data_IF_646839649127
#
_entry.id   IF_646839649127
#
_cell.length_a   1.000
_cell.length_b   1.000
_cell.length_c   1.000
_cell.angle_alpha   90.00
_cell.angle_beta   90.00
_cell.angle_gamma   90.00
#
_symmetry.space_group_name_H-M   'P 1'
#
loop_
_entity.id
_entity.type
_entity.pdbx_description
1 polymer ?
#
# COMPACT_ATOMS: atom_id res chain seq x y z
N UNK A 1 19.94 23.05 -10.37
CA UNK A 1 19.42 23.85 -10.69
C UNK A 1 18.53 23.63 -12.13
N UNK A 2 16.84 22.90 -11.59
CA UNK A 2 15.85 22.87 -12.38
C UNK A 2 14.78 23.02 -11.44
N UNK A 3 14.21 24.11 -11.64
CA UNK A 3 12.76 24.50 -10.92
C UNK A 3 12.10 23.77 -11.82
N UNK A 4 11.12 22.28 -11.10
CA UNK A 4 10.13 22.13 -11.47
C UNK A 4 9.32 22.62 -10.44
N UNK A 5 7.89 24.01 -10.54
CA UNK A 5 7.40 24.78 -10.14
C UNK A 5 6.69 23.88 -10.50
N UNK A 6 6.22 22.64 -9.55
CA UNK A 6 4.79 21.70 -8.95
C UNK A 6 3.76 22.83 -9.09
N UNK A 7 3.45 23.69 -9.25
CA UNK A 7 2.24 23.97 -8.02
C UNK A 7 0.94 23.54 -9.04
N UNK A 8 -0.15 22.93 -8.23
CA UNK A 8 -1.00 21.92 -8.58
C UNK A 8 -1.84 22.90 -10.29
N UNK A 9 -2.04 22.10 -10.96
CA UNK A 9 -2.76 21.94 -12.36
C UNK A 9 -3.46 23.36 -12.28
N UNK A 10 -3.62 24.48 -13.27
CA UNK A 10 -4.09 25.63 -13.42
C UNK A 10 -5.81 25.55 -13.13
N UNK A 11 -6.31 24.58 -13.45
CA UNK A 11 -7.37 24.35 -13.73
C UNK A 11 -8.23 23.74 -12.46
N UNK A 12 -7.24 23.14 -11.20
CA UNK A 12 -7.78 22.67 -10.33
C UNK A 12 -7.75 24.00 -9.19
N UNK A 13 -6.62 24.57 -9.56
CA UNK A 13 -6.49 26.31 -8.66
C UNK A 13 -7.65 26.86 -9.05
N UNK A 14 -8.04 26.78 -9.99
CA UNK A 14 -9.18 27.67 -10.55
C UNK A 14 -10.77 26.76 -10.00
N UNK A 15 -11.02 25.91 -9.94
CA UNK A 15 -11.70 25.11 -9.29
C UNK A 15 -11.70 25.25 -8.07
N UNK A 16 -10.58 25.32 -7.04
CA UNK A 16 -10.26 25.64 -5.71
C UNK A 16 -11.09 27.40 -5.34
N UNK A 17 -10.70 28.11 -5.94
CA UNK A 17 -11.01 29.50 -6.11
C UNK A 17 -12.47 29.44 -5.91
N UNK A 18 -12.68 29.02 -7.31
CA UNK A 18 -14.43 28.94 -7.34
C UNK A 18 -15.48 28.38 -6.38
N UNK A 19 -14.55 27.06 -5.71
CA UNK A 19 -15.34 26.69 -4.51
C UNK A 19 -15.09 27.53 -3.01
N UNK A 20 -13.90 27.96 -3.09
CA UNK A 20 -13.70 28.90 -1.79
C UNK A 20 -14.87 30.04 -1.56
N UNK A 21 -14.50 30.52 -3.06
CA UNK A 21 -16.02 31.85 -3.22
C UNK A 21 -17.30 31.91 -3.03
N UNK A 22 -17.78 30.43 -3.78
CA UNK A 22 -19.45 30.02 -3.02
C UNK A 22 -19.37 29.57 -1.70
N UNK A 23 -18.02 29.44 -1.01
CA UNK A 23 -19.09 28.47 0.07
C UNK A 23 -18.36 30.04 1.38
N UNK A 24 -17.63 31.20 0.96
CA UNK A 24 -17.16 32.28 1.20
C UNK A 24 -16.10 31.57 2.64
N UNK A 25 -15.12 31.15 1.70
CA UNK A 25 -14.14 30.67 2.51
C UNK A 25 -13.00 31.28 2.04
N UNK A 26 -12.39 32.05 2.73
CA UNK A 26 -10.61 32.51 1.86
C UNK A 26 -9.47 31.52 2.42
N UNK A 27 -9.04 31.22 2.15
CA UNK A 27 -7.60 30.47 2.11
C UNK A 27 -6.16 31.18 2.19
N UNK A 28 -4.95 30.99 2.53
CA UNK A 28 -4.40 31.59 2.39
C UNK A 28 -3.22 31.41 0.68
N UNK A 29 -2.64 31.19 0.23
CA UNK A 29 -1.77 31.52 -1.21
C UNK A 29 -1.90 30.34 -1.53
N UNK A 30 -0.89 29.76 -0.14
CA UNK A 30 -0.29 28.17 0.46
C UNK A 30 -1.14 27.17 0.66
N UNK A 31 -2.21 27.80 1.26
CA UNK A 31 -3.10 26.46 1.52
C UNK A 31 -3.68 26.34 -0.33
N UNK A 32 -4.07 27.30 -0.50
CA UNK A 32 -4.31 26.98 -2.06
C UNK A 32 -3.79 26.17 -3.13
N UNK A 33 -2.38 26.69 -3.06
CA UNK A 33 -1.58 25.57 -3.39
C UNK A 33 -1.57 23.85 -3.48
N UNK A 34 -1.35 24.07 -1.82
CA UNK A 34 -1.12 22.90 -1.57
C UNK A 34 -2.51 21.64 -1.60
N UNK A 35 -3.47 22.48 -1.03
CA UNK A 35 -5.15 21.64 -1.64
C UNK A 35 -5.15 21.39 -3.16
N UNK A 36 -4.44 22.52 -4.10
CA UNK A 36 -4.38 21.81 -5.42
C UNK A 36 -3.53 20.87 -5.82
N UNK A 37 -2.41 20.46 -5.37
CA UNK A 37 -1.46 19.30 -5.43
C UNK A 37 -1.92 18.07 -4.68
N UNK A 38 -2.74 18.28 -3.69
CA UNK A 38 -3.67 16.94 -2.66
C UNK A 38 -4.34 16.86 -3.50
N UNK A 39 -5.38 17.28 -4.59
CA UNK A 39 -6.33 17.31 -5.17
C UNK A 39 -6.00 16.52 -6.68
N UNK A 40 -5.27 17.17 -6.87
CA UNK A 40 -3.68 16.43 -8.15
C UNK A 40 -3.65 15.05 -7.81
N UNK A 41 -2.99 14.85 -6.77
CA UNK A 41 -2.76 13.36 -6.37
C UNK A 41 -3.34 12.26 -6.45
N UNK A 42 -4.38 12.65 -5.47
CA UNK A 42 -6.13 11.85 -5.42
C UNK A 42 -6.72 11.62 -6.76
N UNK A 43 -6.45 12.84 -7.64
CA UNK A 43 -6.87 12.37 -9.19
C UNK A 43 -6.38 11.61 -10.17
N UNK A 44 -5.23 11.84 -10.50
CA UNK A 44 -4.04 10.93 -10.86
C UNK A 44 -3.91 9.22 -10.02
N UNK A 45 -3.86 9.33 -9.15
CA UNK A 45 -4.39 7.70 -8.14
C UNK A 45 -5.48 7.05 -8.69
N UNK A 46 -6.37 7.81 -8.28
CA UNK A 46 -7.84 7.29 -8.42
C UNK A 46 -7.72 6.86 -10.04
N UNK A 47 -7.24 7.81 -11.04
CA UNK A 47 -7.95 7.40 -12.52
C UNK A 47 -6.91 6.56 -12.69
N UNK A 48 -5.66 5.90 -12.11
CA UNK A 48 -4.72 5.00 -12.15
C UNK A 48 -5.37 3.69 -12.54
N UNK A 49 -6.04 3.31 -10.90
CA UNK A 49 -6.50 2.50 -10.47
C UNK A 49 -7.78 2.15 -10.43
N UNK A 50 -8.37 2.77 -12.03
CA UNK A 50 -9.49 2.85 -12.55
C UNK A 50 -9.78 1.01 -12.70
N UNK A 51 -10.56 0.25 -12.96
CA UNK A 51 -10.63 -1.28 -13.48
C UNK A 51 -9.38 -1.79 -13.22
N UNK A 52 -8.42 -1.79 -12.38
CA UNK A 52 -7.22 -2.91 -11.74
C UNK A 52 -7.72 -3.88 -10.85
N UNK A 53 -8.59 -4.06 -10.37
CA UNK A 53 -9.49 -4.88 -9.22
C UNK A 53 -9.24 -6.35 -9.80
N UNK A 54 -9.47 -7.47 -8.75
CA UNK A 54 -8.53 -7.14 -7.78
C UNK A 54 -7.44 -7.11 -7.24
N UNK A 55 -7.10 -6.05 -6.50
CA UNK A 55 -5.61 -5.58 -6.03
C UNK A 55 -5.62 -6.07 -4.45
N UNK A 56 -3.89 -6.77 -4.82
CA UNK A 56 -3.47 -6.92 -3.48
C UNK A 56 -2.03 -5.99 -3.45
N UNK A 57 -2.08 -5.34 -1.99
CA UNK A 57 -0.73 -4.23 -1.88
C UNK A 57 0.26 -5.25 -0.77
N UNK A 58 1.51 -4.90 -1.15
CA UNK A 58 2.59 -5.70 -0.61
C UNK A 58 3.26 -4.83 0.11
N UNK A 59 3.89 -4.72 0.89
CA UNK A 59 5.05 -3.85 1.73
C UNK A 59 6.02 -4.63 2.23
N UNK A 60 7.06 -3.73 2.40
CA UNK A 60 8.59 -3.92 2.86
C UNK A 60 9.60 -3.62 2.69
N UNK A 61 10.80 -3.79 3.04
CA UNK A 61 12.24 -3.08 3.70
C UNK A 61 12.12 -2.78 1.95
N UNK A 62 12.57 -1.05 2.10
CA UNK A 62 13.39 -0.32 0.85
C UNK A 62 14.75 -1.00 0.65
N UNK A 63 15.38 -1.46 1.47
CA UNK A 63 16.60 -1.69 1.85
C UNK A 63 17.64 -3.21 1.56
N UNK A 64 16.16 -4.23 1.61
CA UNK A 64 17.15 -5.50 1.21
C UNK A 64 17.40 -5.26 -0.35
N UNK A 65 18.63 -6.14 -0.56
CA UNK A 65 19.30 -6.19 -1.76
C UNK A 65 18.84 -7.62 -2.36
N UNK A 66 18.86 -7.61 -3.75
CA UNK A 66 18.37 -8.70 -4.62
C UNK A 66 19.15 -10.63 -4.87
N UNK A 67 20.09 -10.11 -3.87
CA UNK A 67 20.89 -11.21 -3.39
C UNK A 67 20.43 -12.02 -2.28
N UNK A 68 19.45 -11.08 -1.14
CA UNK A 68 19.02 -11.65 -0.15
C UNK A 68 18.17 -13.16 -0.72
N UNK A 69 17.87 -13.91 0.55
CA UNK A 69 16.65 -14.74 0.56
C UNK A 69 14.91 -14.09 0.34
N UNK A 70 15.23 -13.03 1.15
CA UNK A 70 14.01 -12.35 1.33
C UNK A 70 13.63 -11.87 0.03
N UNK A 71 14.24 -11.29 -0.72
CA UNK A 71 14.10 -10.91 -2.47
C UNK A 71 13.57 -11.74 -3.11
N UNK A 72 14.77 -12.96 -3.20
CA UNK A 72 13.79 -14.03 -3.72
C UNK A 72 12.60 -14.34 -3.16
N UNK A 73 11.98 -14.52 -2.02
CA UNK A 73 10.78 -14.74 -1.88
C UNK A 73 9.63 -13.75 -2.30
N UNK A 74 9.87 -12.59 -2.12
CA UNK A 74 9.16 -11.17 -3.00
C UNK A 74 9.33 -11.48 -4.49
N UNK A 75 9.83 -11.87 -5.22
CA UNK A 75 10.02 -12.26 -6.45
C UNK A 75 8.70 -13.43 -6.55
N UNK A 76 9.09 -14.67 -5.98
CA UNK A 76 7.85 -15.77 -6.04
C UNK A 76 6.73 -15.50 -5.54
N UNK A 77 6.49 -14.63 -4.36
CA UNK A 77 5.33 -13.80 -3.78
C UNK A 77 4.56 -13.29 -5.29
N UNK A 78 5.47 -12.11 -5.54
CA UNK A 78 4.41 -11.67 -6.25
C UNK A 78 4.15 -12.16 -7.87
N UNK A 79 5.09 -12.79 -8.52
CA UNK A 79 4.46 -14.38 -9.27
C UNK A 79 3.59 -15.12 -9.09
N UNK A 80 4.03 -15.67 -7.80
CA UNK A 80 2.29 -16.17 -7.35
C UNK A 80 0.95 -15.87 -7.43
N UNK A 81 0.79 -14.05 -7.04
CA UNK A 81 -0.01 -13.11 -6.60
C UNK A 81 -0.77 -12.86 -8.26
N UNK A 82 0.52 -12.45 -9.41
CA UNK A 82 0.12 -12.15 -10.39
C UNK A 82 -0.92 -13.42 -11.18
N UNK A 83 -0.08 -14.56 -10.55
CA UNK A 83 -0.96 -15.93 -11.74
C UNK A 83 -2.18 -15.90 -11.12
N UNK A 84 -1.99 -15.54 -9.76
CA UNK A 84 -3.56 -15.72 -9.53
C UNK A 84 -5.11 -14.80 -9.96
N UNK A 85 -4.47 -13.81 -10.74
CA UNK A 85 -5.27 -12.71 -11.58
C UNK A 85 -5.34 -11.58 -10.18
N UNK A 86 -4.71 -11.82 -9.19
CA UNK A 86 -4.28 -10.11 -8.93
C UNK A 86 -3.39 -9.26 -9.33
N UNK A 87 -3.72 -7.71 -9.38
CA UNK A 87 -2.96 -6.77 -9.81
C UNK A 87 -2.55 -6.35 -8.14
N UNK A 88 -0.99 -6.90 -8.42
CA UNK A 88 0.01 -6.30 -7.50
C UNK A 88 0.23 -4.97 -7.53
N UNK A 89 0.39 -4.17 -6.36
CA UNK A 89 0.46 -2.68 -5.86
C UNK A 89 1.43 -2.92 -4.65
N UNK A 90 2.66 -1.72 -5.17
CA UNK A 90 3.25 -1.60 -4.39
C UNK A 90 3.53 -0.28 -3.88
N UNK A 91 4.76 0.19 -2.85
CA UNK A 91 4.81 1.39 -2.74
C UNK A 91 6.24 2.16 -4.11
N UNK A 92 6.23 1.08 -5.01
CA UNK A 92 7.25 1.57 -6.38
C UNK A 92 8.59 1.57 -5.86
N UNK A 93 9.06 1.83 -4.64
CA UNK A 93 10.44 2.16 -4.37
C UNK A 93 11.54 0.38 -4.70
N UNK A 94 12.63 0.75 -4.45
CA UNK A 94 13.81 -0.44 -4.66
C UNK A 94 13.48 -1.48 -3.34
N UNK A 95 14.20 -2.25 -3.22
CA UNK A 95 13.91 -3.64 -2.21
C UNK A 95 13.19 -4.28 -2.47
N UNK A 96 12.15 -5.03 -1.18
CA UNK A 96 10.75 -5.62 -1.36
C UNK A 96 9.73 -5.10 -1.90
N UNK A 97 9.83 -4.15 -2.54
CA UNK A 97 8.82 -3.41 -3.25
C UNK A 97 8.97 -4.09 -4.52
N UNK A 98 10.01 -3.47 -5.00
CA UNK A 98 10.66 -4.14 -6.29
C UNK A 98 10.66 -5.54 -6.15
N UNK A 99 11.18 -6.04 -5.56
CA UNK A 99 11.44 -8.40 -5.90
C UNK A 99 9.84 -8.38 -5.92
N UNK A 100 8.93 -7.82 -5.39
CA UNK A 100 7.10 -7.77 -5.63
C UNK A 100 6.87 -7.61 -6.77
N UNK A 101 7.32 -6.31 -7.36
CA UNK A 101 6.60 -5.87 -8.73
C UNK A 101 7.47 -6.78 -9.97
N UNK A 102 8.97 -7.03 -9.97
CA UNK A 102 9.77 -7.80 -10.95
C UNK A 102 8.90 -8.85 -10.96
N UNK A 103 8.38 -9.90 -9.47
CA UNK A 103 8.04 -11.23 -9.89
C UNK A 103 5.98 -11.34 -10.96
N UNK A 104 5.84 -10.43 -10.36
CA UNK A 104 4.31 -9.65 -10.73
C UNK A 104 4.55 -9.47 -12.30
N UNK A 105 5.40 -8.57 -12.73
CA UNK A 105 6.23 -8.06 -14.25
C UNK A 105 6.47 -9.25 -14.80
N UNK A 106 7.24 -10.36 -14.52
CA UNK A 106 7.91 -11.26 -14.91
C UNK A 106 6.59 -12.46 -15.65
N UNK A 107 5.55 -12.52 -14.62
CA UNK A 107 4.40 -13.41 -14.59
C UNK A 107 3.49 -12.95 -15.30
N UNK A 108 3.64 -11.83 -16.37
CA UNK A 108 2.92 -10.58 -17.06
C UNK A 108 1.89 -10.57 -16.68
N UNK A 109 1.63 -10.56 -15.07
CA UNK A 109 0.51 -9.79 -14.73
C UNK A 109 0.50 -8.13 -14.45
N UNK A 110 -0.82 -7.37 -13.67
CA UNK A 110 -0.12 -6.00 -13.36
C UNK A 110 0.33 -5.68 -12.58
N UNK A 111 1.12 -4.92 -12.41
CA UNK A 111 2.42 -4.63 -11.45
C UNK A 111 2.62 -2.92 -11.36
N UNK A 112 1.68 -2.62 -10.69
CA UNK A 112 1.33 -0.96 -10.22
C UNK A 112 2.70 -0.66 -8.60
N UNK A 113 3.20 0.54 -8.77
CA UNK A 113 4.10 1.31 -7.88
C UNK A 113 3.71 2.56 -7.69
N UNK A 114 3.36 3.47 -6.28
CA UNK A 114 2.65 4.42 -6.25
C UNK A 114 4.14 5.29 -4.73
N UNK A 115 4.84 5.98 -5.74
CA UNK A 115 5.91 6.64 -5.45
C UNK A 115 5.78 8.05 -4.27
N UNK A 116 6.62 7.95 -3.78
CA UNK A 116 6.25 9.22 -2.90
C UNK A 116 7.58 10.34 -2.81
N UNK A 117 7.56 11.56 -2.94
CA UNK A 117 8.21 13.12 -3.41
C UNK A 117 8.60 12.41 -2.24
N UNK A 118 10.23 12.49 -2.10
CA UNK A 118 10.75 12.67 -0.42
C UNK A 118 12.40 13.76 -0.98
N UNK A 119 12.77 14.36 0.12
CA UNK A 119 14.29 15.16 -0.55
C UNK A 119 15.15 14.10 -1.23
N UNK A 120 15.40 12.95 -0.43
CA UNK A 120 16.73 12.00 -1.15
C UNK A 120 15.42 11.17 -2.18
N UNK A 121 15.35 11.27 -3.23
CA UNK A 121 14.35 10.86 -4.42
C UNK A 121 15.08 9.34 -4.56
N UNK A 122 13.88 8.19 -3.98
CA UNK A 122 14.27 6.54 -4.54
C UNK A 122 13.86 6.63 -6.05
N UNK A 123 14.49 5.84 -6.79
CA UNK A 123 14.26 5.89 -8.04
C UNK A 123 12.83 4.61 -7.88
N UNK A 124 12.20 4.85 -9.25
CA UNK A 124 10.95 4.17 -9.06
C UNK A 124 11.66 2.68 -9.53
N UNK A 125 11.23 1.62 -9.10
CA UNK A 125 11.63 0.24 -9.43
C UNK A 125 11.23 0.34 -10.96
N UNK A 126 11.58 -0.36 -12.17
CA UNK A 126 11.63 -0.89 -13.55
C UNK A 126 10.39 -1.66 -13.69
N UNK A 127 9.87 -2.59 -12.80
CA UNK A 127 8.92 -3.42 -12.99
C UNK A 127 7.38 -2.88 -12.40
N UNK A 128 7.22 -1.69 -11.87
CA UNK A 128 6.08 -1.47 -11.76
C UNK A 128 5.07 -0.42 -13.40
N UNK A 129 4.80 -0.69 -13.57
CA UNK A 129 3.80 -0.43 -15.07
C UNK A 129 2.34 -0.06 -14.99
N UNK A 130 1.79 0.79 -14.61
CA UNK A 130 2.12 1.94 -14.18
C UNK A 130 2.55 2.21 -13.09
N UNK A 131 2.82 3.71 -12.96
CA UNK A 131 4.08 4.13 -11.51
C UNK A 131 3.81 5.39 -11.49
N UNK A 132 3.49 6.23 -10.54
CA UNK A 132 3.30 7.40 -10.36
C UNK A 132 3.77 7.61 -9.17
N UNK A 133 4.33 9.16 -8.65
CA UNK A 133 4.76 9.66 -7.74
C UNK A 133 4.12 10.74 -6.97
N UNK A 134 3.31 10.72 -6.05
CA UNK A 134 2.91 11.33 -5.03
C UNK A 134 3.24 12.16 -4.43
N UNK A 135 3.25 13.45 -4.08
CA UNK A 135 3.61 14.60 -2.79
C UNK A 135 3.41 14.07 -1.47
N UNK A 136 2.51 13.60 -1.26
CA UNK A 136 1.77 13.53 -0.48
C UNK A 136 1.63 12.40 0.68
N UNK A 137 2.56 11.98 1.64
CA UNK A 137 2.11 10.56 2.23
C UNK A 137 0.45 10.11 2.60
N UNK A 138 -0.51 11.26 2.95
CA UNK A 138 -1.96 10.42 3.38
C UNK A 138 -2.14 10.55 2.29
N UNK A 139 -2.00 10.82 1.34
CA UNK A 139 -2.69 10.62 -0.44
C UNK A 139 -2.37 9.08 -0.90
N UNK A 140 -0.57 8.83 -0.57
CA UNK A 140 -0.52 7.72 -0.87
C UNK A 140 -0.74 6.07 0.06
N UNK A 141 -1.06 6.51 1.22
CA UNK A 141 -1.92 5.94 2.45
C UNK A 141 -3.00 5.43 1.33
N UNK A 142 -3.92 6.04 1.67
CA UNK A 142 -5.22 6.36 1.17
C UNK A 142 -5.15 5.56 -0.06
N UNK A 143 -4.23 5.43 -1.15
CA UNK A 143 -4.18 4.99 -2.63
C UNK A 143 -3.77 3.55 -2.37
N UNK A 144 -2.96 3.31 -1.30
CA UNK A 144 -2.30 1.55 -1.34
C UNK A 144 -3.31 0.91 -0.65
N UNK A 145 -4.33 1.62 0.72
CA UNK A 145 -5.29 0.64 1.25
C UNK A 145 -6.98 0.41 0.34
N UNK A 146 -7.23 1.68 -0.05
CA UNK A 146 -8.34 1.69 -0.94
C UNK A 146 -8.79 0.73 -1.76
N UNK A 147 -7.79 0.36 -2.64
CA UNK A 147 -8.47 -0.60 -3.66
C UNK A 147 -7.89 -2.22 -3.62
N UNK A 148 -7.34 -2.16 -2.41
CA UNK A 148 -6.83 -3.86 -2.03
C UNK A 148 -7.80 -4.71 -1.33
N UNK A 149 -7.80 -6.05 -1.83
CA UNK A 149 -8.80 -7.16 -1.16
C UNK A 149 -8.25 -7.78 -0.38
N UNK A 150 -6.41 -7.95 -0.32
CA UNK A 150 -5.57 -8.13 1.25
C UNK A 150 -4.62 -7.82 0.95
N UNK A 151 -3.56 -7.84 1.67
CA UNK A 151 -2.19 -7.10 2.46
C UNK A 151 -1.05 -8.37 2.88
N UNK A 152 -0.26 -7.79 2.03
CA UNK A 152 0.89 -8.78 2.54
C UNK A 152 2.05 -7.80 3.11
N UNK A 153 2.89 -8.31 4.62
CA UNK A 153 4.27 -7.41 5.11
C UNK A 153 5.01 -8.43 5.15
N UNK A 154 5.78 -8.27 4.41
CA UNK A 154 7.25 -8.70 4.01
C UNK A 154 8.27 -8.00 4.97
N UNK A 155 9.02 -8.29 5.58
CA UNK A 155 9.86 -7.74 7.06
C UNK A 155 10.64 -6.62 6.23
N UNK A 156 10.29 -5.51 7.31
CA UNK A 156 10.27 -4.39 7.21
C UNK A 156 10.60 -3.04 8.36
N UNK A 157 10.87 -1.75 7.76
CA UNK A 157 11.38 -1.03 8.85
C UNK A 157 10.00 0.07 9.40
N UNK A 158 10.40 0.99 9.43
CA UNK A 158 9.47 1.88 10.24
C UNK A 158 8.38 1.90 8.66
N UNK A 159 8.35 2.40 7.71
CA UNK A 159 7.69 2.71 6.64
C UNK A 159 6.45 1.19 6.60
N UNK A 160 7.09 0.00 6.75
CA UNK A 160 5.99 -0.95 6.63
C UNK A 160 5.49 -1.16 7.87
N UNK A 161 5.47 -0.69 9.13
CA UNK A 161 5.04 -0.54 10.67
C UNK A 161 4.39 0.53 10.44
N UNK A 162 4.67 1.31 9.72
CA UNK A 162 3.44 2.78 9.60
C UNK A 162 2.37 2.18 8.99
N UNK A 163 2.80 1.36 7.93
CA UNK A 163 1.64 0.82 7.04
C UNK A 163 0.53 -0.39 7.98
N UNK A 164 1.74 -1.22 8.54
CA UNK A 164 0.77 -1.88 9.44
C UNK A 164 0.14 -1.56 10.08
N UNK A 165 0.53 -0.82 11.01
CA UNK A 165 -0.93 -0.21 12.37
C UNK A 165 -1.90 1.09 11.46
N UNK A 166 -1.73 1.49 10.40
CA UNK A 166 -2.70 2.20 9.96
C UNK A 166 -3.53 1.07 9.67
N UNK A 167 -3.24 -0.43 8.77
CA UNK A 167 -4.55 -0.93 8.69
C UNK A 167 -4.66 -1.83 9.52
N UNK A 168 -4.08 -2.06 10.56
CA UNK A 168 -5.00 -2.75 11.71
C UNK A 168 -5.80 -1.93 12.28
N UNK A 169 -5.21 -0.68 12.52
CA UNK A 169 -6.06 0.17 13.04
C UNK A 169 -7.53 0.48 12.33
N UNK A 170 -7.26 0.52 10.35
CA UNK A 170 -9.08 0.86 9.75
C UNK A 170 -9.55 -0.32 10.19
N UNK A 171 -8.97 -1.56 10.24
CA UNK A 171 -9.59 -3.00 10.36
C UNK A 171 -10.49 -2.81 11.52
N UNK A 172 -9.67 -2.37 12.77
CA UNK A 172 -10.87 -2.46 13.98
C UNK A 172 -11.72 -1.73 14.38
N UNK A 173 -11.24 -0.26 13.67
CA UNK A 173 -12.36 0.90 13.23
C UNK A 173 -13.59 0.57 12.13
N UNK A 174 -13.54 -0.83 11.63
CA UNK A 174 -14.42 -0.93 10.47
C UNK A 174 -14.46 0.51 9.35
N UNK A 175 -13.19 0.83 9.05
CA UNK A 175 -13.08 1.86 7.96
C UNK A 175 -12.49 1.10 6.83
N UNK A 176 -12.23 0.05 6.54
CA UNK A 176 -12.27 -0.93 5.40
C UNK A 176 -12.41 -2.34 5.89
N UNK A 177 -13.25 -3.33 5.12
CA UNK A 177 -13.82 -4.70 5.00
C UNK A 177 -12.57 -5.52 5.67
N UNK A 178 -13.14 -6.35 6.58
CA UNK A 178 -12.47 -7.43 7.35
C UNK A 178 -11.66 -8.44 5.92
N UNK A 179 -10.47 -8.13 5.69
CA UNK A 179 -9.50 -8.55 4.82
C UNK A 179 -8.46 -9.74 5.53
N UNK A 180 -7.31 -10.21 4.86
CA UNK A 180 -6.94 -10.90 5.79
C UNK A 180 -5.40 -10.16 5.65
N UNK A 181 -4.57 -9.78 6.88
CA UNK A 181 -3.28 -9.44 6.86
C UNK A 181 -2.43 -10.15 6.89
N UNK A 182 -1.33 -10.93 5.90
CA UNK A 182 -0.49 -11.92 5.77
C UNK A 182 0.87 -11.82 6.35
N UNK A 183 1.78 -11.41 7.68
CA UNK A 183 2.80 -11.18 7.93
C UNK A 183 3.54 -12.34 7.51
N UNK A 184 4.67 -11.81 6.63
CA UNK A 184 5.62 -13.15 6.23
C UNK A 184 6.92 -13.27 7.10
N UNK A 185 7.48 -13.97 7.57
CA UNK A 185 8.38 -14.33 8.00
C UNK A 185 8.21 -14.07 9.75
N UNK A 186 7.95 -15.21 10.10
CA UNK A 186 7.23 -15.52 11.48
C UNK A 186 8.75 -14.36 12.56
N UNK A 187 9.64 -14.94 12.53
CA UNK A 187 10.82 -14.93 13.28
C UNK A 187 11.15 -13.14 13.45
N UNK A 188 10.33 -12.92 12.03
CA UNK A 188 11.31 -11.42 12.00
C UNK A 188 9.58 -10.38 12.89
N UNK A 189 8.65 -10.74 12.33
CA UNK A 189 6.81 -10.70 13.30
C UNK A 189 6.98 -11.09 14.67
N UNK A 190 7.82 -11.91 15.32
CA UNK A 190 7.77 -12.55 16.55
C UNK A 190 7.68 -12.07 17.56
N UNK A 191 8.97 -10.79 18.27
CA UNK A 191 9.10 -9.78 19.09
C UNK A 191 7.86 -8.66 19.45
N UNK A 192 7.29 -8.19 17.55
CA UNK A 192 6.26 -7.09 17.86
C UNK A 192 4.70 -7.84 18.54
N UNK A 193 4.51 -9.05 17.83
CA UNK A 193 3.48 -9.85 18.57
C UNK A 193 3.44 -10.33 19.96
N UNK A 194 4.75 -10.42 20.28
CA UNK A 194 4.73 -10.91 21.91
C UNK A 194 4.56 -9.49 22.77
N UNK A 195 5.04 -8.25 22.18
CA UNK A 195 4.73 -7.06 22.85
C UNK A 195 3.09 -6.61 22.64
N UNK A 196 2.99 -7.14 21.21
CA UNK A 196 0.99 -6.70 21.13
C UNK A 196 0.03 -7.75 22.34
N UNK A 197 0.54 -8.80 22.07
CA UNK A 197 -0.28 -9.86 23.32
C UNK A 197 0.27 -9.49 24.56
N UNK A 198 1.47 -8.61 24.97
CA UNK A 198 1.62 -9.28 26.50
C UNK A 198 1.69 -7.50 27.14
N UNK A 199 1.24 -6.71 26.36
CA UNK A 199 1.01 -5.41 26.43
C UNK A 199 -0.32 -4.87 25.98
N UNK A 200 -0.73 -4.86 24.93
CA UNK A 200 -1.90 -4.03 24.33
C UNK A 200 -2.92 -4.92 24.84
N UNK A 201 -3.05 -6.45 24.47
CA UNK A 201 -3.98 -7.43 25.06
C UNK A 201 -4.35 -7.15 26.47
N UNK A 202 -3.06 -7.57 27.17
CA UNK A 202 -3.14 -7.94 28.34
C UNK A 202 -3.76 -6.53 29.39
N UNK A 203 -3.11 -5.17 28.93
CA UNK A 203 -3.44 -4.21 29.53
C UNK A 203 -4.85 -3.70 29.04
N UNK A 204 -5.54 -4.46 28.33
CA UNK A 204 -6.85 -3.25 28.05
C UNK A 204 -6.71 -2.97 26.64
N UNK A 205 -5.78 -2.58 25.92
CA UNK A 205 -5.65 -1.69 25.17
C UNK A 205 -6.22 -1.63 23.53
N UNK A 206 -6.53 -2.89 23.43
CA UNK A 206 -7.19 -3.67 22.69
C UNK A 206 -8.32 -4.98 22.74
N UNK A 207 -8.70 -4.98 22.08
CA UNK A 207 -9.94 -6.19 22.19
C UNK A 207 -9.29 -7.48 22.09
N UNK A 208 -9.40 -8.98 22.04
CA UNK A 208 -8.99 -10.13 22.04
C UNK A 208 -9.30 -10.34 20.81
N UNK A 209 -9.98 -10.28 19.60
CA UNK A 209 -10.55 -10.49 18.45
C UNK A 209 -9.72 -9.40 17.23
N UNK A 210 -8.58 -8.25 18.26
CA UNK A 210 -8.41 -7.48 17.39
C UNK A 210 -7.14 -7.76 16.46
N UNK A 211 -6.78 -8.82 16.42
CA UNK A 211 -5.57 -9.61 16.00
C UNK A 211 -6.01 -10.84 14.55
N UNK A 212 -7.23 -11.06 14.42
CA UNK A 212 -7.88 -12.08 14.27
C UNK A 212 -7.73 -12.13 12.98
N UNK A 213 -7.69 -11.15 12.44
CA UNK A 213 -6.97 -10.99 10.82
C UNK A 213 -5.56 -11.25 10.47
N UNK A 214 -4.67 -11.02 11.32
CA UNK A 214 -3.39 -11.54 10.77
C UNK A 214 -2.86 -12.82 10.74
N UNK A 215 -2.08 -13.29 9.73
CA UNK A 215 -2.11 -14.54 9.36
C UNK A 215 -0.17 -14.80 9.10
N UNK A 216 -0.24 -15.44 9.45
CA UNK A 216 1.47 -15.82 9.85
C UNK A 216 1.79 -16.73 8.45
N UNK A 217 3.13 -16.45 7.70
CA UNK A 217 3.41 -17.69 6.56
C UNK A 217 5.21 -16.95 6.64
N UNK A 218 5.75 -18.41 6.21
CA UNK A 218 7.45 -18.39 5.91
C UNK A 218 7.68 -18.57 4.77
N UNK A 219 6.89 -18.85 3.72
CA UNK A 219 7.22 -18.81 2.32
C UNK A 219 5.89 -18.32 1.25
N UNK A 220 6.26 -17.98 0.24
CA UNK A 220 5.02 -17.43 -0.93
C UNK A 220 4.21 -18.56 -1.29
N UNK A 221 4.25 -19.78 -1.04
CA UNK A 221 3.15 -20.98 -1.32
C UNK A 221 1.83 -21.05 -0.09
N UNK A 222 2.38 -20.29 1.54
CA UNK A 222 1.76 -20.33 2.56
C UNK A 222 1.00 -19.17 2.29
N UNK A 223 1.69 -18.16 2.05
CA UNK A 223 0.70 -16.80 1.99
C UNK A 223 -0.07 -16.71 0.85
N UNK A 224 -0.20 -17.13 0.01
CA UNK A 224 -0.85 -17.84 -1.35
C UNK A 224 -1.92 -19.00 -0.90
N UNK A 225 -1.75 -19.59 0.15
CA UNK A 225 -2.59 -20.80 0.74
C UNK A 225 -3.24 -19.41 1.69
N UNK A 226 -3.05 -18.75 2.38
CA UNK A 226 -3.98 -18.19 3.68
C UNK A 226 -4.99 -17.33 2.33
N UNK A 227 -4.48 -16.62 1.22
CA UNK A 227 -5.43 -15.67 0.23
C UNK A 227 -6.54 -16.79 -0.45
N UNK A 228 -6.00 -18.05 -0.95
CA UNK A 228 -6.72 -18.67 -1.57
C UNK A 228 -8.00 -19.31 -0.59
N UNK A 229 -7.43 -19.51 0.42
CA UNK A 229 -8.48 -19.48 1.70
C UNK A 229 -9.44 -18.70 1.80
N UNK A 230 -9.26 -17.37 1.41
CA UNK A 230 -10.54 -16.61 1.62
C UNK A 230 -10.83 -16.63 0.57
N UNK A 231 -10.50 -16.66 -0.81
CA UNK A 231 -11.62 -16.83 -2.03
C UNK A 231 -12.42 -17.91 -1.73
N UNK A 232 -12.27 -18.65 -1.10
CA UNK A 232 -13.09 -20.20 -1.25
C UNK A 232 -14.14 -19.73 0.20
N UNK A 233 -13.54 -19.30 0.71
CA UNK A 233 -14.48 -19.16 1.91
C UNK A 233 -15.52 -17.28 1.62
N UNK A 234 -15.55 -16.61 0.04
CA UNK A 234 -15.94 -15.58 -0.28
C UNK A 234 -15.62 -14.17 0.32
N UNK A 235 -14.69 -14.07 1.76
CA UNK A 235 -13.85 -13.06 1.92
C UNK A 235 -13.64 -12.34 0.87
N UNK A 236 -12.38 -12.58 0.22
CA UNK A 236 -11.94 -11.96 -1.25
C UNK A 236 -12.66 -12.34 -2.54
N UNK A 237 -13.23 -11.09 -2.99
CA UNK A 237 -13.91 -11.55 -4.23
C UNK A 237 -12.96 -11.16 -5.44
N UNK A 238 -12.65 -12.22 -6.37
CA UNK A 238 -11.79 -11.81 -7.84
C UNK A 238 -12.27 -10.94 -8.47
N UNK A 239 -13.46 -10.40 -8.63
CA UNK A 239 -14.43 -9.72 -9.26
C UNK A 239 -15.10 -8.09 -8.82
N UNK A 240 -15.11 -6.93 -9.02
CA UNK A 240 -15.68 -6.11 -8.42
C UNK A 240 -17.14 -6.72 -8.14
N UNK A 241 -17.98 -5.87 -7.83
CA UNK A 241 -19.60 -6.11 -7.34
C UNK A 241 -19.32 -4.18 -8.35
#
# INVERSE_FOLDING_TARGET
MNDRKNGAPEKIQKLLSDIGYKLNIKLSKEDEERLGLIFSDFLTGFSMMVDKGPVITVFGSSRVTPDGDEYKLGVELGRELAKLGFTVLTGGGPGLMEAVNKGAHEANGNSIGINISIPEEQPANPYASPSITINYFFVRKVLLLKYSCAYVFLPGGFGTLDEFFETVTLLQTGKIAPFPLVLVGREYWRGLMEWIDGRLKRDGLISPGDTDHLYFADTAEEAIGVIKKHIENGTIKLRPV
#
